data_IF_675923013279
#
_entry.id   IF_675923013279
#
_cell.length_a   1.000
_cell.length_b   1.000
_cell.length_c   1.000
_cell.angle_alpha   90.00
_cell.angle_beta   90.00
_cell.angle_gamma   90.00
#
_symmetry.space_group_name_H-M   'P 1'
#
loop_
_entity.id
_entity.type
_entity.pdbx_description
1 polymer ?
#
# COMPACT_ATOMS: atom_id res chain seq x y z
N UNK A 1 1.77 16.86 -9.31
CA UNK A 1 2.36 17.75 -9.94
C UNK A 1 3.27 16.55 -11.17
N UNK A 2 3.13 17.12 -12.07
CA UNK A 2 3.83 16.12 -13.01
C UNK A 2 4.98 16.40 -13.48
N UNK A 3 6.46 15.33 -13.40
CA UNK A 3 8.24 15.68 -13.45
C UNK A 3 8.66 16.82 -14.46
N UNK A 4 7.65 17.32 -15.24
CA UNK A 4 8.01 18.34 -16.51
C UNK A 4 7.52 19.53 -15.64
N UNK A 5 6.73 19.62 -14.53
CA UNK A 5 6.31 20.60 -14.04
C UNK A 5 7.24 21.25 -12.98
N UNK A 6 7.85 20.48 -12.45
CA UNK A 6 8.90 20.57 -11.38
C UNK A 6 10.09 20.92 -12.32
N UNK A 7 10.47 20.21 -13.43
CA UNK A 7 11.88 20.61 -13.86
C UNK A 7 11.54 22.05 -14.58
N UNK A 8 10.67 22.62 -14.66
CA UNK A 8 9.90 23.96 -15.36
C UNK A 8 10.61 25.21 -14.20
N UNK A 9 10.15 25.04 -12.90
CA UNK A 9 10.44 25.77 -11.79
C UNK A 9 11.72 25.65 -11.14
N UNK A 10 11.91 24.22 -11.34
CA UNK A 10 13.15 23.96 -9.59
C UNK A 10 14.49 22.61 -10.69
N UNK A 11 14.95 23.33 -11.90
CA UNK A 11 15.72 21.92 -12.65
C UNK A 11 16.05 21.44 -11.18
N UNK A 12 17.61 22.61 -10.34
CA UNK A 12 18.55 21.80 -10.10
C UNK A 12 18.03 20.49 -8.75
N UNK A 13 16.24 20.74 -8.50
CA UNK A 13 15.63 19.61 -7.93
C UNK A 13 15.06 18.56 -8.28
N UNK A 14 15.19 18.67 -9.59
CA UNK A 14 14.26 17.66 -10.50
C UNK A 14 15.88 16.52 -11.00
N UNK A 15 16.52 17.00 -11.04
CA UNK A 15 18.13 16.67 -11.25
C UNK A 15 18.45 15.85 -10.38
N UNK A 16 18.43 16.45 -8.86
CA UNK A 16 19.24 15.57 -8.07
C UNK A 16 18.03 14.78 -7.90
N UNK A 17 16.27 14.76 -8.26
CA UNK A 17 15.62 13.13 -7.87
C UNK A 17 16.15 12.76 -8.93
N UNK A 18 16.36 12.88 -10.20
CA UNK A 18 16.31 12.21 -11.39
C UNK A 18 17.93 11.12 -11.16
N UNK A 19 18.95 11.75 -11.36
CA UNK A 19 19.93 11.60 -11.08
C UNK A 19 21.03 10.98 -9.75
N UNK A 20 20.55 11.71 -8.90
CA UNK A 20 21.15 10.93 -7.12
C UNK A 20 19.98 10.09 -6.29
N UNK A 21 18.21 10.39 -6.39
CA UNK A 21 17.38 9.87 -5.77
C UNK A 21 17.58 8.44 -6.15
N UNK A 22 16.93 8.63 -7.86
CA UNK A 22 16.54 7.75 -8.57
C UNK A 22 17.62 6.36 -8.97
N UNK A 23 18.32 7.51 -9.68
CA UNK A 23 19.30 7.15 -10.79
C UNK A 23 20.66 6.28 -10.14
N UNK A 24 20.90 6.35 -8.34
CA UNK A 24 22.22 6.17 -7.40
C UNK A 24 21.17 5.35 -6.10
N UNK A 25 21.10 6.17 -5.48
CA UNK A 25 20.68 5.74 -3.92
C UNK A 25 19.60 4.71 -4.28
N UNK A 26 18.64 4.55 -5.21
CA UNK A 26 17.30 3.10 -5.05
C UNK A 26 17.84 2.42 -5.78
N UNK A 27 19.12 1.96 -6.78
CA UNK A 27 19.76 1.45 -7.49
C UNK A 27 21.33 0.71 -6.84
N UNK A 28 21.25 1.14 -5.20
CA UNK A 28 22.21 0.56 -4.49
C UNK A 28 21.94 -1.20 -4.53
N UNK A 29 23.37 -1.90 -4.51
CA UNK A 29 23.00 -3.61 -4.05
C UNK A 29 22.79 -3.89 -2.61
N UNK A 30 22.51 -2.70 -2.33
CA UNK A 30 22.60 -3.62 -0.49
C UNK A 30 21.22 -3.97 0.18
N UNK A 31 20.67 -2.87 -0.65
CA UNK A 31 18.78 -3.31 -0.49
C UNK A 31 17.97 -3.16 -2.00
N UNK A 32 16.95 -4.52 -1.64
CA UNK A 32 16.62 -4.60 -2.65
C UNK A 32 15.53 -3.51 -3.11
N UNK A 33 15.28 -3.28 -4.18
CA UNK A 33 13.82 -1.86 -4.64
C UNK A 33 12.35 -2.25 -3.71
N UNK A 34 12.35 -3.69 -3.31
CA UNK A 34 11.26 -4.19 -2.94
C UNK A 34 11.00 -3.43 -1.73
N UNK A 35 12.31 -4.21 -0.56
CA UNK A 35 12.30 -3.75 0.75
C UNK A 35 12.12 -1.61 0.74
N UNK A 36 13.17 -1.36 -0.29
CA UNK A 36 13.44 0.15 -0.27
C UNK A 36 11.45 1.02 -0.39
N UNK A 37 11.16 0.06 -0.90
CA UNK A 37 9.53 0.65 -0.92
C UNK A 37 8.84 0.61 -0.30
N UNK A 38 9.20 -0.57 0.83
CA UNK A 38 9.04 -0.83 1.99
C UNK A 38 9.26 -0.05 3.57
N UNK A 39 10.41 0.45 3.66
CA UNK A 39 11.09 1.41 4.27
C UNK A 39 10.58 2.53 4.32
N UNK A 40 10.29 3.35 3.01
CA UNK A 40 9.71 4.44 2.28
C UNK A 40 8.50 4.58 2.84
N UNK A 41 7.75 3.27 2.41
CA UNK A 41 5.76 3.59 2.74
C UNK A 41 6.05 4.16 4.29
N UNK A 42 6.73 3.09 5.23
CA UNK A 42 6.93 3.28 6.56
C UNK A 42 7.27 4.61 7.05
N UNK A 43 8.17 5.56 6.69
CA UNK A 43 8.71 6.63 6.89
C UNK A 43 7.63 7.72 6.13
N UNK A 44 7.01 7.58 5.27
CA UNK A 44 5.88 8.60 4.95
C UNK A 44 4.93 8.51 5.70
N UNK A 45 4.74 7.10 6.35
CA UNK A 45 3.15 6.87 6.92
C UNK A 45 3.58 7.61 8.21
N UNK A 46 4.62 7.36 8.95
CA UNK A 46 5.45 8.02 10.16
C UNK A 46 5.24 9.61 10.14
N UNK A 47 5.72 9.87 9.30
CA UNK A 47 6.21 11.15 9.64
C UNK A 47 4.51 11.94 8.80
N UNK A 48 3.53 11.32 8.58
CA UNK A 48 2.11 12.02 8.37
C UNK A 48 2.37 12.90 7.05
N UNK A 49 3.22 11.98 5.50
CA UNK A 49 2.83 12.93 4.10
C UNK A 49 2.35 11.94 3.49
N UNK A 50 0.45 12.29 3.41
CA UNK A 50 -0.37 11.76 2.54
C UNK A 50 0.37 11.58 0.67
N UNK A 51 0.76 12.96 0.84
CA UNK A 51 0.65 13.50 -0.97
C UNK A 51 2.04 12.86 -1.54
N UNK A 52 2.77 12.57 -0.57
CA UNK A 52 3.59 11.73 -1.19
C UNK A 52 3.67 9.78 -1.36
N UNK A 53 2.96 9.47 -0.03
CA UNK A 53 2.43 8.08 -0.05
C UNK A 53 1.85 7.47 -1.12
N UNK A 54 0.58 8.33 -1.72
CA UNK A 54 0.37 7.15 -2.82
C UNK A 54 1.00 7.15 -4.00
N UNK A 55 1.94 7.90 -4.43
CA UNK A 55 3.09 7.39 -5.36
C UNK A 55 3.81 6.07 -5.02
N UNK A 56 4.08 6.23 -3.78
CA UNK A 56 5.03 5.23 -3.26
C UNK A 56 4.28 3.97 -3.00
N UNK A 57 3.35 3.89 -2.83
CA UNK A 57 2.27 3.00 -2.66
C UNK A 57 1.98 2.13 -4.00
N UNK A 58 2.02 2.66 -4.75
CA UNK A 58 2.36 2.19 -6.14
C UNK A 58 3.34 1.49 -6.55
N UNK A 59 4.39 2.58 -6.47
CA UNK A 59 6.04 1.85 -6.39
C UNK A 59 6.21 0.78 -5.28
N UNK A 60 5.52 0.58 -4.42
CA UNK A 60 5.50 -0.83 -3.71
C UNK A 60 5.14 -1.96 -4.22
N UNK A 61 3.58 -2.14 -5.01
CA UNK A 61 3.05 -2.60 -5.54
C UNK A 61 3.90 -3.40 -6.49
N UNK A 62 4.35 -2.12 -7.51
CA UNK A 62 5.63 -2.62 -8.48
C UNK A 62 6.85 -3.02 -8.38
N UNK A 63 7.48 -2.54 -7.08
CA UNK A 63 8.52 -3.46 -6.85
C UNK A 63 8.09 -4.78 -6.38
N UNK A 64 6.75 -5.42 -6.16
CA UNK A 64 6.47 -6.64 -5.47
C UNK A 64 6.12 -6.92 -4.14
N UNK A 65 5.78 -5.86 -3.73
CA UNK A 65 4.98 -5.81 -2.44
C UNK A 65 3.58 -6.13 -2.86
N UNK A 66 3.31 -7.26 -1.47
CA UNK A 66 1.57 -7.09 -1.81
C UNK A 66 0.76 -6.52 -1.46
N UNK A 67 -0.26 -6.08 -1.45
CA UNK A 67 -1.30 -5.59 -0.75
C UNK A 67 -1.59 -5.95 0.46
N UNK A 68 -1.39 -7.20 0.69
CA UNK A 68 -1.84 -7.21 2.45
C UNK A 68 -0.13 -7.23 3.42
N UNK A 69 0.75 -7.70 2.43
CA UNK A 69 1.97 -6.94 3.41
C UNK A 69 2.17 -5.99 3.84
N UNK A 70 1.47 -4.81 2.60
CA UNK A 70 1.27 -3.24 3.35
C UNK A 70 0.32 -3.17 4.20
N UNK A 71 -0.61 -4.00 4.02
CA UNK A 71 -2.43 -3.73 5.14
C UNK A 71 -1.10 -4.33 6.74
N UNK A 72 -0.99 -5.56 6.66
CA UNK A 72 0.24 -5.57 7.77
C UNK A 72 1.10 -4.55 8.52
N UNK A 73 2.24 -4.24 7.59
CA UNK A 73 3.27 -3.09 7.45
C UNK A 73 2.37 -2.03 8.39
N UNK A 74 0.98 -1.05 7.69
CA UNK A 74 0.72 0.12 7.99
C UNK A 74 -0.37 0.06 9.42
N UNK A 75 -0.40 -1.46 9.63
CA UNK A 75 -0.84 -1.89 10.82
C UNK A 75 -0.32 -1.57 12.24
N UNK A 76 0.78 -2.46 11.72
CA UNK A 76 1.68 -2.58 12.75
C UNK A 76 2.26 -1.12 12.61
N UNK A 77 2.49 -0.02 12.26
CA UNK A 77 2.92 1.49 12.43
C UNK A 77 1.85 2.00 12.96
N UNK A 78 0.13 1.33 13.14
CA UNK A 78 -0.68 1.95 14.03
C UNK A 78 -0.34 2.62 15.18
N UNK A 79 0.51 1.68 15.82
CA UNK A 79 1.35 1.18 17.18
C UNK A 79 2.67 2.17 17.41
N UNK A 80 3.11 2.80 16.38
CA UNK A 80 4.08 3.51 16.32
C UNK A 80 3.83 5.09 16.05
N UNK A 81 3.13 5.45 15.14
CA UNK A 81 2.93 6.36 14.08
C UNK A 81 1.65 7.31 14.71
N UNK A 82 0.92 5.99 15.08
CA UNK A 82 -0.75 6.50 15.69
C UNK A 82 -1.79 6.14 14.71
N UNK A 83 -3.42 5.81 14.95
CA UNK A 83 -3.98 5.35 14.27
C UNK A 83 -4.49 6.38 13.08
N UNK A 84 -4.73 7.78 13.60
CA UNK A 84 -4.55 8.80 12.37
C UNK A 84 -3.94 8.43 11.07
N UNK A 85 -2.72 8.45 11.52
CA UNK A 85 -1.71 8.15 10.31
C UNK A 85 -2.07 6.54 9.40
N UNK A 86 -2.50 5.74 10.01
CA UNK A 86 -2.59 4.31 9.91
C UNK A 86 -4.21 4.21 8.87
N UNK A 87 -4.92 5.13 9.38
CA UNK A 87 -6.25 4.95 8.58
C UNK A 87 -6.10 5.95 7.27
N UNK A 88 -5.16 7.34 7.56
CA UNK A 88 -5.17 8.01 6.18
C UNK A 88 -4.42 6.90 5.39
N UNK A 89 -3.34 6.15 6.00
CA UNK A 89 -2.40 5.61 4.75
C UNK A 89 -3.22 3.94 4.01
N UNK A 90 -4.08 3.42 4.87
CA UNK A 90 -5.46 1.86 4.63
C UNK A 90 -5.77 2.97 3.43
N UNK A 91 -6.45 3.81 3.81
CA UNK A 91 -7.34 4.73 2.74
C UNK A 91 -7.39 4.85 1.31
N UNK A 92 -6.12 5.37 1.42
CA UNK A 92 -5.12 5.42 -0.09
C UNK A 92 -4.77 4.00 -0.44
N UNK A 93 -3.98 3.22 0.24
CA UNK A 93 -4.32 1.81 -0.30
C UNK A 93 -5.11 1.29 -0.70
N UNK A 94 -6.58 1.44 -0.07
CA UNK A 94 -8.15 0.98 -0.65
C UNK A 94 -8.40 1.97 -1.93
N UNK A 95 -7.71 3.30 -2.13
CA UNK A 95 -8.34 3.71 -3.75
C UNK A 95 -7.41 3.07 -4.59
N UNK A 96 -6.25 2.62 -4.56
CA UNK A 96 -5.28 2.62 -5.22
C UNK A 96 -4.89 1.19 -5.36
N UNK A 97 -5.35 0.21 -4.55
CA UNK A 97 -5.11 -1.31 -4.69
C UNK A 97 -6.87 -1.91 -4.07
N UNK A 98 -7.96 -1.54 -4.48
CA UNK A 98 -9.15 -2.23 -4.12
C UNK A 98 -9.18 -4.01 -4.36
N UNK A 99 -9.27 -4.72 -2.89
CA UNK A 99 -10.03 -5.89 -2.76
C UNK A 99 -10.60 -6.54 -3.93
N UNK A 100 -10.26 -7.57 -4.60
CA UNK A 100 -10.65 -7.63 -5.61
C UNK A 100 -12.30 -8.62 -5.01
N UNK A 101 -12.98 -8.52 -5.57
CA UNK A 101 -14.43 -8.86 -4.65
C UNK A 101 -14.47 -10.41 -4.35
N UNK A 102 -13.83 -10.40 -3.13
CA UNK A 102 -13.94 -12.02 -2.56
C UNK A 102 -15.57 -12.40 -3.29
N UNK A 103 -14.98 -13.62 -4.11
CA UNK A 103 -15.97 -14.24 -4.78
C UNK A 103 -17.18 -14.66 -3.32
N UNK A 104 -18.22 -14.19 -3.48
CA UNK A 104 -19.37 -13.94 -2.52
C UNK A 104 -19.16 -15.48 -1.91
N UNK A 105 -19.33 -15.73 -0.86
CA UNK A 105 -19.09 -16.95 0.57
C UNK A 105 -20.37 -18.36 -0.35
N UNK A 106 -20.83 -19.08 -1.22
CA UNK A 106 -21.27 -19.66 -2.01
C UNK A 106 -22.70 -20.11 -0.66
N UNK A 107 -23.61 -19.57 -0.56
CA UNK A 107 -24.64 -19.53 -0.15
C UNK A 107 -24.69 -20.85 1.14
N UNK A 108 -24.38 -21.02 2.22
CA UNK A 108 -24.56 -21.83 3.08
C UNK A 108 -25.50 -22.61 2.85
N UNK A 109 -24.99 -23.89 2.48
CA UNK A 109 -26.08 -25.53 1.95
C UNK A 109 -27.08 -25.29 3.50
N UNK A 110 -27.95 -24.85 3.41
CA UNK A 110 -29.15 -24.81 4.12
C UNK A 110 -29.21 -26.60 3.94
N UNK A 111 -28.67 -27.47 5.42
CA UNK A 111 -28.93 -28.45 5.40
C UNK A 111 -30.76 -28.88 5.59
N UNK A 112 -31.19 -29.36 5.28
CA UNK A 112 -32.26 -30.21 4.42
C UNK A 112 -32.40 -29.97 6.06
N UNK A 113 -33.60 -30.11 6.82
CA UNK A 113 -34.29 -30.23 7.99
C UNK A 113 -34.60 -31.77 8.17
N UNK A 114 -33.68 -32.23 9.00
CA UNK A 114 -33.92 -33.73 9.15
C UNK A 114 -35.70 -34.11 9.53
N UNK A 115 -36.53 -34.43 8.17
CA UNK A 115 -37.69 -34.97 7.98
C UNK A 115 -38.33 -35.01 9.78
N UNK A 116 -39.62 -34.38 10.09
CA UNK A 116 -40.03 -35.35 11.56
C UNK A 116 -40.86 -36.13 11.41
N UNK A 117 -40.87 -37.22 11.99
CA UNK A 117 -41.29 -38.50 11.78
C UNK A 117 -42.49 -38.46 11.92
N UNK A 118 -42.73 -39.48 10.69
CA UNK A 118 -44.36 -39.66 10.39
C UNK A 118 -44.75 -40.51 12.09
N UNK A 119 -46.10 -40.42 12.37
CA UNK A 119 -47.00 -41.33 13.37
C UNK A 119 -47.13 -41.06 14.47
N UNK A 120 -48.81 -41.14 14.50
CA UNK A 120 -49.85 -41.10 15.35
C UNK A 120 -50.74 -39.90 15.75
#
# INVERSE_FOLDING_TARGET
MRSADVAAIAPKFNDLTTEVLFGDVWERPGLVTRDRSLITVAALVTAYRPEQLEGHLRLALDNGLSRDELVEAITHLAFYAGWPSAITALGLLMEIAPRRAEAEPAPAAVCPRAGAPSGC
#
